data_IF_652582780591
#
_entry.id   IF_652582780591
#
_cell.length_a   1.000
_cell.length_b   1.000
_cell.length_c   1.000
_cell.angle_alpha   90.00
_cell.angle_beta   90.00
_cell.angle_gamma   90.00
#
_symmetry.space_group_name_H-M   'P 1'
#
loop_
_entity.id
_entity.type
_entity.pdbx_description
1 polymer ?
#
# COMPACT_ATOMS: atom_id res chain seq x y z
N UNK A 1 7.58 -4.65 -1.03
CA UNK A 1 6.15 -5.01 -0.43
C UNK A 1 6.93 -5.80 0.84
N UNK A 2 6.14 -6.30 2.13
CA UNK A 2 6.06 -7.31 2.97
C UNK A 2 5.00 -8.28 2.40
N UNK A 3 5.50 -9.53 2.25
CA UNK A 3 4.59 -10.33 1.99
C UNK A 3 3.63 -10.95 2.70
N UNK A 4 3.02 -11.42 2.44
CA UNK A 4 1.55 -11.79 3.42
C UNK A 4 2.21 -12.87 3.82
N UNK A 5 2.31 -13.60 4.40
CA UNK A 5 1.51 -14.89 4.85
C UNK A 5 0.37 -16.15 3.92
N UNK A 6 0.79 -16.72 3.36
CA UNK A 6 -0.23 -17.79 3.28
C UNK A 6 -0.45 -18.89 4.02
N UNK A 7 -1.84 -18.90 4.65
CA UNK A 7 -2.11 -19.65 6.17
C UNK A 7 -2.50 -20.36 4.97
N UNK A 8 -2.57 -21.87 5.92
CA UNK A 8 -3.23 -23.28 5.49
C UNK A 8 -3.75 -24.00 6.94
N UNK A 9 -4.57 -24.70 7.26
CA UNK A 9 -4.68 -25.71 8.56
C UNK A 9 -4.07 -24.66 9.54
N UNK A 10 -3.96 -23.32 10.24
CA UNK A 10 -2.93 -22.94 11.20
C UNK A 10 -1.63 -23.11 11.03
N UNK A 11 -1.33 -23.19 9.33
CA UNK A 11 0.78 -23.05 9.65
C UNK A 11 0.85 -22.31 8.38
N UNK A 12 1.93 -21.73 8.40
CA UNK A 12 2.10 -20.63 7.06
C UNK A 12 2.96 -21.71 6.11
N UNK A 13 2.32 -21.40 4.97
CA UNK A 13 2.60 -22.87 4.28
C UNK A 13 3.35 -22.13 3.05
N UNK A 14 3.29 -20.64 2.86
CA UNK A 14 4.18 -19.60 1.98
C UNK A 14 4.25 -18.49 2.34
N UNK A 15 4.41 -17.53 1.18
CA UNK A 15 4.21 -16.24 1.24
C UNK A 15 3.76 -15.76 -0.30
N UNK A 16 2.97 -14.18 -0.57
CA UNK A 16 2.59 -13.78 -1.82
C UNK A 16 2.45 -12.17 -1.22
N UNK A 17 3.02 -11.79 -2.26
CA UNK A 17 3.34 -10.24 -2.43
C UNK A 17 3.01 -9.97 -3.95
N UNK A 18 1.94 -8.65 -4.19
CA UNK A 18 2.14 -8.05 -5.35
C UNK A 18 2.49 -6.71 -5.36
N UNK A 19 2.46 -6.67 -6.59
CA UNK A 19 3.10 -4.80 -7.26
C UNK A 19 3.20 -4.79 -8.47
N UNK A 20 2.74 -3.35 -8.98
CA UNK A 20 2.30 -3.75 -9.94
C UNK A 20 1.31 -4.61 -11.01
N UNK A 21 1.63 -5.10 -11.64
CA UNK A 21 0.45 -6.17 -12.54
C UNK A 21 1.22 -7.58 -12.30
N UNK A 22 2.74 -7.65 -11.67
CA UNK A 22 3.07 -8.90 -11.14
C UNK A 22 2.30 -9.80 -9.60
N UNK A 23 2.84 -10.81 -9.06
CA UNK A 23 2.33 -11.43 -7.98
C UNK A 23 3.13 -12.53 -7.67
N UNK A 24 4.37 -12.30 -6.89
CA UNK A 24 5.11 -13.43 -6.68
C UNK A 24 4.85 -14.23 -5.53
N UNK A 25 4.18 -15.52 -5.55
CA UNK A 25 3.99 -16.60 -4.72
C UNK A 25 5.45 -17.70 -4.07
N UNK A 26 5.59 -17.44 -2.97
CA UNK A 26 6.36 -18.61 -2.28
C UNK A 26 6.00 -19.35 -1.79
N UNK A 27 6.46 -20.88 -2.17
CA UNK A 27 6.34 -22.28 -1.21
C UNK A 27 7.49 -22.10 -0.07
N UNK A 28 7.22 -22.27 1.15
CA UNK A 28 8.19 -22.43 2.23
C UNK A 28 9.09 -23.58 2.32
N UNK A 29 7.64 -24.50 2.20
CA UNK A 29 8.45 -26.17 2.10
C UNK A 29 9.10 -26.60 1.04
N UNK A 30 9.18 -26.41 -0.72
CA UNK A 30 9.50 -26.59 -1.36
C UNK A 30 10.66 -25.23 -2.41
N UNK A 31 10.49 -24.84 -1.26
CA UNK A 31 11.62 -23.25 -1.77
C UNK A 31 11.16 -22.66 -2.79
N UNK A 32 10.03 -23.16 -4.03
CA UNK A 32 9.50 -22.66 -5.50
C UNK A 32 8.70 -21.26 -5.27
N UNK A 33 9.90 -20.50 -6.03
CA UNK A 33 9.34 -19.07 -6.34
C UNK A 33 8.31 -19.01 -7.38
N UNK A 34 7.28 -18.44 -7.41
CA UNK A 34 6.57 -19.10 -8.83
C UNK A 34 5.99 -17.10 -9.10
N UNK A 35 6.25 -16.44 -10.38
CA UNK A 35 5.41 -15.25 -10.58
C UNK A 35 4.45 -15.24 -11.46
N UNK A 36 3.25 -14.33 -10.87
CA UNK A 36 1.90 -14.73 -11.83
C UNK A 36 1.85 -13.33 -12.62
N UNK A 37 1.70 -13.46 -13.15
CA UNK A 37 0.87 -11.99 -14.28
C UNK A 37 -0.15 -11.72 -14.39
N UNK A 38 -0.52 -10.55 -14.22
CA UNK A 38 -2.06 -9.99 -14.60
C UNK A 38 -2.64 -9.15 -15.31
N UNK A 39 -4.16 -9.50 -16.67
CA UNK A 39 -4.51 -8.32 -17.19
C UNK A 39 -5.84 -7.97 -17.09
N UNK A 40 -6.53 -8.85 -15.79
CA UNK A 40 -8.00 -8.78 -15.19
C UNK A 40 -7.76 -9.76 -14.75
N UNK A 41 -9.13 -10.46 -14.56
CA UNK A 41 -9.81 -11.61 -14.31
C UNK A 41 -8.16 -12.85 -14.79
N UNK A 42 -8.11 -12.36 -15.55
CA UNK A 42 -6.52 -13.85 -16.05
C UNK A 42 -5.38 -13.44 -15.87
N UNK A 43 -4.41 -14.32 -15.46
CA UNK A 43 -3.00 -14.14 -15.19
C UNK A 43 -2.51 -15.67 -15.88
N UNK A 44 -1.23 -15.34 -16.16
CA UNK A 44 -0.80 -16.48 -16.52
C UNK A 44 1.17 -17.04 -15.29
N UNK A 45 1.15 -18.06 -15.45
CA UNK A 45 2.46 -18.25 -15.02
C UNK A 45 3.73 -17.59 -15.77
N UNK A 46 4.64 -16.58 -15.48
CA UNK A 46 5.61 -16.29 -16.11
C UNK A 46 7.18 -16.62 -15.85
N UNK A 47 7.07 -17.33 -14.93
CA UNK A 47 8.52 -17.85 -14.57
C UNK A 47 9.79 -17.75 -15.72
N UNK A 48 8.92 -18.59 -16.96
CA UNK A 48 9.93 -19.15 -17.83
C UNK A 48 10.14 -18.28 -19.05
N UNK A 49 9.61 -16.99 -18.69
CA UNK A 49 9.76 -15.72 -19.72
C UNK A 49 11.12 -14.97 -19.14
N UNK A 50 11.24 -14.83 -17.93
CA UNK A 50 12.12 -14.29 -16.96
C UNK A 50 13.72 -14.36 -17.79
N UNK A 51 14.16 -13.19 -17.88
CA UNK A 51 15.35 -13.04 -18.83
C UNK A 51 16.36 -11.62 -17.72
N UNK A 52 17.06 -12.12 -16.86
CA UNK A 52 17.37 -11.29 -15.99
C UNK A 52 16.54 -10.04 -15.52
N UNK A 53 15.55 -10.69 -14.70
CA UNK A 53 14.40 -10.25 -13.98
C UNK A 53 13.35 -9.51 -14.86
N UNK A 54 13.33 -9.91 -16.32
CA UNK A 54 12.48 -8.95 -16.93
C UNK A 54 11.82 -10.09 -18.12
N UNK A 55 11.13 -9.60 -18.50
CA UNK A 55 10.03 -9.76 -19.48
C UNK A 55 9.87 -9.48 -20.52
N UNK A 56 10.33 -9.96 -21.64
CA UNK A 56 10.28 -9.40 -22.65
C UNK A 56 8.98 -9.57 -24.03
N UNK A 57 8.84 -8.58 -24.87
CA UNK A 57 7.79 -8.95 -25.78
C UNK A 57 8.84 -9.42 -27.16
N UNK A 58 8.37 -10.27 -27.96
CA UNK A 58 8.76 -9.93 -29.76
C UNK A 58 9.52 -9.04 -30.19
N UNK A 59 9.13 -7.89 -29.76
CA UNK A 59 9.51 -6.43 -30.77
C UNK A 59 10.63 -5.89 -29.94
N UNK A 60 11.00 -6.53 -28.68
CA UNK A 60 12.15 -6.28 -28.15
C UNK A 60 11.44 -4.79 -27.15
N UNK A 61 10.35 -4.54 -26.63
CA UNK A 61 10.11 -4.30 -25.35
C UNK A 61 10.06 -4.94 -24.13
N UNK A 62 10.03 -4.34 -23.11
CA UNK A 62 10.32 -5.31 -22.15
C UNK A 62 9.89 -4.53 -20.65
N UNK A 63 9.13 -5.17 -19.63
CA UNK A 63 8.81 -5.18 -18.68
C UNK A 63 9.68 -5.34 -17.51
N UNK A 64 10.06 -4.50 -16.26
CA UNK A 64 10.93 -5.32 -15.50
C UNK A 64 10.32 -5.11 -14.14
N UNK A 65 10.49 -7.06 -14.28
CA UNK A 65 9.71 -7.47 -12.72
C UNK A 65 9.63 -7.31 -11.67
N UNK A 66 11.29 -7.67 -11.49
CA UNK A 66 12.13 -7.26 -9.90
C UNK A 66 12.08 -5.90 -9.34
N UNK A 67 12.45 -5.17 -10.61
CA UNK A 67 12.05 -3.53 -10.18
C UNK A 67 10.26 -3.16 -9.30
N UNK A 68 9.65 -3.72 -10.24
CA UNK A 68 8.35 -3.39 -9.92
C UNK A 68 7.85 -4.17 -8.61
N UNK A 69 7.93 -5.75 -8.69
CA UNK A 69 7.82 -5.93 -7.38
C UNK A 69 9.17 -6.18 -6.48
N UNK A 70 9.14 -5.08 -5.42
CA UNK A 70 10.05 -5.03 -4.48
C UNK A 70 9.84 -5.64 -3.00
N UNK A 71 9.96 -7.14 -2.74
CA UNK A 71 10.42 -7.50 -2.03
C UNK A 71 11.13 -7.43 -0.82
N UNK A 72 10.73 -6.95 0.87
CA UNK A 72 11.27 -6.71 1.33
C UNK A 72 11.96 -8.47 1.95
N UNK A 73 13.38 -7.92 2.09
CA UNK A 73 14.49 -8.95 2.34
C UNK A 73 14.00 -9.89 4.02
N UNK A 74 13.43 -8.90 5.22
CA UNK A 74 13.46 -9.41 6.19
C UNK A 74 11.85 -9.58 6.26
N UNK A 75 11.49 -11.19 7.17
CA UNK A 75 10.03 -10.92 7.36
C UNK A 75 10.09 -11.29 8.70
N UNK A 76 10.22 -10.82 9.74
CA UNK A 76 9.63 -10.81 11.19
C UNK A 76 8.48 -11.81 11.41
N UNK A 77 7.95 -13.08 11.10
CA UNK A 77 6.89 -13.83 11.71
C UNK A 77 6.99 -14.14 12.90
N UNK A 78 6.88 -12.82 13.72
CA UNK A 78 6.96 -12.80 15.23
C UNK A 78 5.74 -12.28 15.65
N UNK A 79 5.53 -12.45 17.17
CA UNK A 79 4.09 -11.64 17.40
C UNK A 79 3.74 -11.23 18.92
N UNK A 80 3.63 -10.21 19.57
CA UNK A 80 3.92 -9.97 20.87
C UNK A 80 2.81 -10.96 21.64
N UNK A 81 3.49 -11.06 23.14
CA UNK A 81 2.67 -11.86 23.93
C UNK A 81 1.17 -11.65 24.11
N UNK A 82 1.06 -10.54 24.22
CA UNK A 82 -0.82 -9.78 24.41
C UNK A 82 -0.28 -8.79 24.22
N UNK A 83 -1.30 -7.83 23.92
CA UNK A 83 -1.75 -6.43 23.57
C UNK A 83 -1.08 -5.79 25.17
N UNK A 84 -1.37 -5.88 26.41
CA UNK A 84 -1.75 -5.25 27.52
C UNK A 84 -0.24 -5.37 27.55
N UNK A 85 0.51 -6.31 27.03
CA UNK A 85 2.26 -6.22 27.76
C UNK A 85 2.91 -5.17 26.69
N UNK A 86 2.28 -5.46 25.61
CA UNK A 86 2.56 -3.90 24.24
C UNK A 86 2.07 -2.48 24.80
N UNK A 87 1.13 -2.68 25.45
CA UNK A 87 0.79 -1.68 25.85
C UNK A 87 1.15 -0.62 27.03
N UNK A 88 1.31 -1.61 28.31
CA UNK A 88 2.72 -1.13 29.50
C UNK A 88 3.68 -0.82 28.52
N UNK A 89 4.85 -1.36 27.77
CA UNK A 89 5.61 -0.72 27.41
C UNK A 89 5.84 0.44 26.80
N UNK A 90 4.32 0.46 26.02
CA UNK A 90 4.36 1.62 25.02
C UNK A 90 4.48 2.56 25.78
N UNK A 91 3.24 2.69 27.12
CA UNK A 91 2.98 3.41 27.98
C UNK A 91 4.21 4.60 29.15
N UNK A 92 5.15 3.13 29.16
CA UNK A 92 5.99 3.49 29.66
C UNK A 92 6.94 4.37 29.24
N UNK A 93 7.28 4.30 27.78
CA UNK A 93 8.24 4.78 27.19
C UNK A 93 7.27 6.43 26.05
N UNK A 94 6.38 6.46 26.35
CA UNK A 94 5.58 7.55 25.60
C UNK A 94 4.55 8.41 27.00
N UNK A 95 4.97 7.75 28.43
CA UNK A 95 3.77 8.59 29.12
C UNK A 95 4.43 10.04 29.46
N UNK A 96 5.37 10.12 29.82
CA UNK A 96 6.03 11.88 29.79
C UNK A 96 6.02 12.49 28.88
N UNK A 97 5.89 12.02 27.85
CA UNK A 97 6.06 13.02 26.39
C UNK A 97 4.02 13.11 25.94
N UNK A 98 3.30 12.31 26.05
CA UNK A 98 1.83 11.81 25.60
C UNK A 98 0.64 12.91 26.77
N UNK A 99 1.27 12.80 28.21
CA UNK A 99 0.26 13.70 29.32
C UNK A 99 -0.23 14.68 28.95
N UNK A 100 -1.56 14.75 28.60
CA UNK A 100 -2.04 16.13 28.73
C UNK A 100 -2.37 17.12 27.48
N UNK A 101 -1.79 16.02 26.57
CA UNK A 101 -1.67 16.36 24.82
C UNK A 101 -2.35 16.62 23.91
N UNK A 102 -2.30 16.92 23.13
CA UNK A 102 -3.63 16.70 21.98
C UNK A 102 -2.85 15.45 20.94
N UNK A 103 -3.37 14.63 20.50
CA UNK A 103 -2.58 13.35 19.58
C UNK A 103 -3.84 13.61 18.28
N UNK A 104 -2.89 13.50 17.02
CA UNK A 104 -4.06 13.53 15.67
C UNK A 104 -3.46 12.29 15.13
N UNK A 105 -4.51 11.04 15.02
CA UNK A 105 -3.86 9.80 13.73
C UNK A 105 -4.46 10.61 12.62
N UNK A 106 -4.25 10.35 11.56
CA UNK A 106 -4.40 10.39 9.98
C UNK A 106 -4.75 8.28 9.53
N UNK A 107 -6.44 8.63 10.43
CA UNK A 107 -7.03 7.34 9.79
C UNK A 107 -7.26 7.35 8.37
N UNK A 108 -7.23 6.11 7.85
CA UNK A 108 -7.81 5.50 6.56
C UNK A 108 -8.38 4.91 6.33
N UNK A 109 -8.73 4.12 7.46
CA UNK A 109 -9.71 2.31 7.42
C UNK A 109 -8.55 1.58 7.22
N UNK A 110 -7.57 1.27 7.04
CA UNK A 110 -6.85 0.58 7.05
C UNK A 110 -5.98 0.00 7.80
N UNK A 111 -5.60 -1.17 7.74
CA UNK A 111 -5.45 -2.16 9.12
C UNK A 111 -4.04 -1.49 9.85
N UNK A 112 -3.48 -0.88 9.36
CA UNK A 112 -2.17 -0.17 10.29
C UNK A 112 -2.55 0.92 10.83
N UNK A 113 -3.31 1.67 9.92
CA UNK A 113 -4.21 3.23 10.79
C UNK A 113 -5.22 2.34 12.14
N UNK A 114 -5.83 1.49 11.80
CA UNK A 114 -6.93 1.18 12.76
C UNK A 114 -5.64 0.31 13.98
N UNK A 115 -4.78 -0.24 14.04
CA UNK A 115 -4.46 -0.62 14.99
C UNK A 115 -3.66 0.15 15.64
N UNK A 116 -2.96 1.41 15.33
CA UNK A 116 -1.90 2.27 16.15
C UNK A 116 -3.45 2.78 16.21
N UNK A 117 -4.48 3.04 16.33
CA UNK A 117 -5.82 3.98 16.32
C UNK A 117 -5.97 3.13 17.72
N UNK A 118 -6.31 2.25 17.83
CA UNK A 118 -6.80 1.53 18.79
C UNK A 118 -5.59 1.09 20.50
N UNK A 119 -4.62 1.17 19.63
CA UNK A 119 -3.87 0.99 20.92
C UNK A 119 -3.49 2.37 21.55
N UNK A 120 -3.53 3.69 21.05
CA UNK A 120 -3.62 4.65 21.45
C UNK A 120 -5.19 5.17 22.10
N UNK A 121 -5.74 5.01 21.65
CA UNK A 121 -7.15 4.67 22.55
C UNK A 121 -7.12 4.31 23.78
N UNK A 122 -6.60 3.13 24.12
CA UNK A 122 -6.16 2.27 25.35
C UNK A 122 -5.45 3.02 26.11
N UNK A 123 -4.49 3.38 25.28
CA UNK A 123 -3.02 4.69 25.65
C UNK A 123 -3.54 6.06 26.23
N UNK A 124 -4.90 6.53 25.79
CA UNK A 124 -5.39 7.53 26.25
C UNK A 124 -6.00 7.24 27.58
N UNK A 125 -6.74 6.38 27.44
CA UNK A 125 -7.70 6.34 28.95
C UNK A 125 -6.08 5.94 30.07
N UNK A 126 -5.17 5.83 30.02
CA UNK A 126 -4.23 5.37 30.88
C UNK A 126 -3.73 6.86 31.46
N UNK A 127 -3.51 7.72 30.35
CA UNK A 127 -2.12 8.73 30.17
C UNK A 127 -3.27 10.06 30.53
N UNK A 128 -4.33 10.14 29.90
CA UNK A 128 -5.06 11.23 29.70
C UNK A 128 -4.66 12.14 28.92
N UNK A 129 -4.62 11.78 27.54
CA UNK A 129 -4.12 12.95 26.51
C UNK A 129 -5.46 12.31 25.29
N UNK A 130 -5.36 13.83 24.94
CA UNK A 130 -6.76 13.85 24.01
C UNK A 130 -6.44 13.32 22.02
N UNK A 131 -7.32 12.26 22.05
CA UNK A 131 -6.83 11.25 20.84
C UNK A 131 -7.79 12.03 19.85
N UNK A 132 -7.47 12.62 18.76
CA UNK A 132 -8.56 12.61 17.70
C UNK A 132 -8.10 11.88 16.35
N UNK A 133 -9.26 11.12 15.81
CA UNK A 133 -9.06 10.35 14.45
C UNK A 133 -9.18 11.53 13.47
N UNK A 134 -8.40 11.47 12.47
CA UNK A 134 -8.62 12.42 11.14
C UNK A 134 -8.80 11.63 9.82
N UNK A 135 -10.09 11.85 9.09
CA UNK A 135 -10.37 10.65 7.68
C UNK A 135 -10.48 12.18 7.00
N UNK A 136 -9.25 11.89 5.77
CA UNK A 136 -8.95 12.98 4.71
C UNK A 136 -9.87 12.39 3.56
N UNK A 137 -11.26 12.38 3.28
CA UNK A 137 -12.27 11.61 2.43
C UNK A 137 -12.08 12.60 0.93
N UNK A 138 -11.54 11.56 0.14
CA UNK A 138 -11.45 12.22 -1.34
C UNK A 138 -12.38 11.64 -1.84
N UNK A 139 -13.50 12.11 -2.44
CA UNK A 139 -14.54 11.54 -2.96
C UNK A 139 -14.67 10.76 -4.19
N UNK A 140 -13.89 11.14 -5.55
CA UNK A 140 -14.14 10.41 -6.66
C UNK A 140 -12.91 9.50 -6.53
N UNK A 141 -11.96 9.11 -5.01
CA UNK A 141 -10.90 8.28 -5.09
C UNK A 141 -11.29 6.97 -4.30
N UNK A 142 -12.46 7.30 -3.45
CA UNK A 142 -12.89 6.48 -2.33
C UNK A 142 -14.24 6.04 -2.40
N UNK A 143 -14.35 4.19 -2.06
CA UNK A 143 -15.87 4.29 -1.61
C UNK A 143 -16.35 5.05 -0.70
N UNK A 144 -17.97 5.29 -0.62
CA UNK A 144 -18.39 5.40 0.62
C UNK A 144 -18.58 4.26 1.45
N UNK A 145 -18.05 3.27 1.37
CA UNK A 145 -18.14 1.74 2.35
C UNK A 145 -16.84 2.03 3.22
N UNK A 146 -15.97 2.59 2.34
CA UNK A 146 -14.54 2.64 3.43
C UNK A 146 -15.02 4.32 4.23
N UNK A 147 -16.00 5.12 4.10
CA UNK A 147 -16.20 5.98 4.80
C UNK A 147 -17.27 5.31 5.78
N UNK A 148 -17.78 4.72 5.53
CA UNK A 148 -18.95 3.90 6.71
C UNK A 148 -18.16 3.03 7.51
N UNK A 149 -16.96 2.31 7.21
CA UNK A 149 -16.36 1.23 7.63
C UNK A 149 -15.10 2.70 9.06
N UNK A 150 -15.12 3.80 8.09
CA UNK A 150 -14.12 4.52 9.01
C UNK A 150 -15.18 5.33 10.34
N UNK A 151 -16.34 5.32 10.20
CA UNK A 151 -17.07 5.94 11.23
C UNK A 151 -18.01 4.77 12.41
N UNK A 152 -17.36 3.85 11.38
CA UNK A 152 -17.70 2.10 12.49
C UNK A 152 -16.54 2.30 13.27
N UNK A 153 -15.68 2.20 12.82
CA UNK A 153 -14.18 2.11 13.61
C UNK A 153 -14.37 2.87 14.90
N UNK A 154 -14.29 4.61 14.64
CA UNK A 154 -14.63 5.39 15.47
C UNK A 154 -15.24 5.55 16.50
N UNK A 155 -16.78 5.10 16.22
CA UNK A 155 -17.36 4.81 17.36
C UNK A 155 -17.35 3.68 18.11
N UNK A 156 -16.41 2.60 17.59
CA UNK A 156 -15.98 1.48 18.07
C UNK A 156 -15.35 1.43 19.63
N UNK A 157 -14.08 2.40 19.09
CA UNK A 157 -13.17 2.88 19.51
C UNK A 157 -13.47 3.69 20.69
N UNK A 158 -14.64 4.90 20.31
CA UNK A 158 -15.23 5.63 21.69
C UNK A 158 -14.37 6.87 21.32
N UNK A 159 -13.38 7.32 19.80
CA UNK A 159 -12.85 8.01 19.75
C UNK A 159 -13.12 9.18 19.17
N UNK A 160 -13.38 10.39 19.14
CA UNK A 160 -13.76 12.10 18.11
C UNK A 160 -13.15 11.57 16.62
N UNK A 161 -13.89 10.99 15.80
CA UNK A 161 -13.89 11.31 14.24
C UNK A 161 -14.00 12.87 13.77
N UNK A 162 -13.11 13.62 13.25
CA UNK A 162 -12.84 14.54 12.19
C UNK A 162 -12.74 14.17 10.51
N UNK A 163 -14.00 14.54 9.87
CA UNK A 163 -13.30 14.07 8.72
C UNK A 163 -12.97 15.49 7.79
N UNK A 164 -12.13 15.55 7.63
CA UNK A 164 -12.06 16.78 5.82
C UNK A 164 -11.66 16.60 4.87
N UNK A 165 -12.33 17.75 4.29
CA UNK A 165 -11.89 17.01 2.39
C UNK A 165 -10.93 18.19 1.99
N UNK A 166 -10.21 18.06 0.86
CA UNK A 166 -9.89 18.89 0.02
C UNK A 166 -10.75 19.70 -0.84
N UNK A 167 -11.14 21.34 -0.48
CA UNK A 167 -11.80 22.11 -1.06
C UNK A 167 -11.81 21.18 -2.83
N UNK A 168 -13.65 21.06 -3.39
CA UNK A 168 -13.97 20.77 -4.25
C UNK A 168 -13.44 21.22 -5.62
N UNK A 169 -13.30 22.23 -5.74
CA UNK A 169 -13.02 23.11 -6.49
C UNK A 169 -11.00 22.62 -7.35
N UNK A 170 -10.64 22.19 -6.21
CA UNK A 170 -9.16 21.82 -5.93
C UNK A 170 -9.17 20.43 -7.07
N UNK A 171 -9.79 19.71 -6.41
CA UNK A 171 -9.76 18.58 -6.85
C UNK A 171 -9.99 18.44 -8.64
N UNK A 172 -11.05 18.88 -9.28
CA UNK A 172 -11.43 18.92 -10.28
C UNK A 172 -10.54 19.60 -11.01
N UNK A 173 -10.09 20.82 -10.79
CA UNK A 173 -8.88 21.03 -11.17
C UNK A 173 -7.77 20.27 -11.36
N UNK A 174 -7.42 19.54 -10.41
CA UNK A 174 -6.19 18.77 -10.42
C UNK A 174 -6.51 17.35 -11.28
N UNK A 175 -7.68 17.12 -11.54
CA UNK A 175 -8.10 16.04 -12.43
C UNK A 175 -8.40 16.16 -14.20
N UNK A 176 -8.79 17.70 -14.35
CA UNK A 176 -8.46 18.16 -15.41
C UNK A 176 -7.08 18.82 -15.93
N UNK A 177 -6.21 19.21 -15.14
CA UNK A 177 -5.23 19.45 -15.40
C UNK A 177 -3.90 18.32 -15.56
N UNK A 178 -3.99 17.50 -14.60
CA UNK A 178 -2.72 16.45 -14.30
C UNK A 178 -3.12 15.12 -15.02
N UNK A 179 -4.50 14.74 -15.17
CA UNK A 179 -5.26 13.70 -15.83
C UNK A 179 -5.50 12.82 -14.38
N UNK A 180 -5.93 11.48 -14.11
CA UNK A 180 -5.67 10.44 -13.05
C UNK A 180 -4.38 10.39 -12.54
N UNK A 181 -4.14 10.13 -11.15
CA UNK A 181 -3.20 10.13 -10.99
C UNK A 181 -2.20 8.60 -10.95
N UNK A 182 -0.93 8.91 -11.65
CA UNK A 182 -0.26 7.41 -12.42
C UNK A 182 0.98 7.32 -11.47
N UNK A 183 1.41 6.26 -11.78
CA UNK A 183 2.75 5.76 -11.29
C UNK A 183 3.93 6.61 -11.26
N UNK A 184 4.65 7.46 -10.69
CA UNK A 184 5.46 8.54 -10.26
C UNK A 184 4.99 9.84 -9.83
N UNK A 185 3.54 9.96 -10.31
CA UNK A 185 2.97 11.71 -9.92
C UNK A 185 2.09 11.16 -9.07
N UNK A 186 2.07 11.56 -7.58
CA UNK A 186 0.77 11.11 -7.13
C UNK A 186 0.28 12.77 -6.43
N UNK A 187 -0.07 13.57 -7.26
CA UNK A 187 -0.90 14.69 -6.75
C UNK A 187 -2.34 13.85 -5.77
N UNK A 188 -2.84 13.21 -6.05
CA UNK A 188 -3.83 12.92 -5.27
C UNK A 188 -3.73 12.58 -3.37
N UNK A 189 -2.46 11.97 -3.56
CA UNK A 189 -1.53 11.56 -1.85
C UNK A 189 -1.32 13.47 -1.33
N UNK A 190 -1.00 14.63 -2.17
CA UNK A 190 -1.51 15.52 -1.62
C UNK A 190 -2.75 16.14 -1.13
N UNK A 191 -3.51 15.43 -1.76
CA UNK A 191 -5.12 16.23 -1.53
C UNK A 191 -5.27 15.27 -0.23
N UNK A 192 -4.90 14.24 -0.36
CA UNK A 192 -4.94 13.64 1.35
C UNK A 192 -4.69 14.06 2.41
N UNK A 193 -2.83 14.64 2.09
CA UNK A 193 -2.27 14.53 3.15
C UNK A 193 -2.66 15.72 3.88
N UNK A 194 -2.31 17.40 3.02
CA UNK A 194 -2.83 18.70 2.93
C UNK A 194 -3.67 19.12 3.74
N UNK A 195 -5.08 18.35 3.84
CA UNK A 195 -6.19 18.46 5.10
C UNK A 195 -6.03 18.21 6.50
N UNK A 196 -5.40 16.73 6.25
CA UNK A 196 -4.87 16.32 7.87
C UNK A 196 -4.11 17.74 8.37
N UNK A 197 -2.78 17.97 8.09
CA UNK A 197 -1.59 18.81 8.34
C UNK A 197 -2.50 19.96 8.44
N UNK A 198 -3.20 20.78 8.02
CA UNK A 198 -4.09 21.78 7.80
C UNK A 198 -5.14 21.83 9.29
N UNK A 199 -5.75 21.07 9.25
CA UNK A 199 -6.68 20.15 10.48
C UNK A 199 -5.24 20.16 11.85
N UNK A 200 -4.68 19.73 11.44
CA UNK A 200 -3.22 19.15 13.22
C UNK A 200 -3.01 20.49 13.75
N UNK A 201 -2.31 21.85 12.24
CA UNK A 201 -1.90 23.05 13.17
C UNK A 201 -3.50 23.98 13.04
N UNK A 202 -4.27 23.78 12.95
CA UNK A 202 -5.69 24.40 13.21
C UNK A 202 -6.06 24.71 14.65
N UNK A 203 -5.93 22.93 15.29
CA UNK A 203 -6.08 22.80 16.63
C UNK A 203 -5.13 22.83 17.39
N UNK A 204 -3.98 23.42 17.13
CA UNK A 204 -2.68 23.02 17.81
C UNK A 204 -2.07 21.79 18.48
N UNK A 205 -2.04 20.15 17.41
CA UNK A 205 -1.80 19.60 17.70
C UNK A 205 -0.88 19.58 18.38
N UNK A 206 -0.40 18.26 19.04
CA UNK A 206 1.13 17.95 19.91
C UNK A 206 1.72 17.05 18.96
N UNK A 207 0.84 15.95 18.76
CA UNK A 207 1.62 15.07 17.97
C UNK A 207 0.69 14.23 16.67
N UNK A 208 1.14 14.24 15.35
CA UNK A 208 1.01 13.59 14.14
C UNK A 208 1.22 12.01 14.44
N UNK A 209 0.25 11.18 14.40
CA UNK A 209 0.59 9.62 14.18
C UNK A 209 -0.12 9.29 12.85
N UNK A 210 1.24 8.15 12.60
CA UNK A 210 1.27 6.98 11.63
C UNK A 210 1.40 5.46 11.83
N UNK A 211 0.49 5.09 11.44
CA UNK A 211 0.47 3.31 11.20
C UNK A 211 1.85 3.15 10.11
N UNK A 212 2.71 3.75 10.31
CA UNK A 212 4.05 3.43 9.59
C UNK A 212 4.61 2.51 10.43
N UNK A 213 4.59 0.71 8.98
CA UNK A 213 5.37 -0.19 9.95
C UNK A 213 6.74 -0.38 9.25
N UNK A 214 7.88 -0.86 10.21
CA UNK A 214 9.16 -0.97 9.71
C UNK A 214 9.15 -1.97 8.40
N UNK A 215 8.48 -2.80 8.28
CA UNK A 215 8.54 -3.84 7.33
C UNK A 215 8.10 -3.50 6.57
N UNK A 216 7.05 -2.61 6.35
CA UNK A 216 6.01 -2.58 5.13
C UNK A 216 6.34 -2.90 3.76
N UNK A 217 7.43 -1.90 3.64
CA UNK A 217 8.31 -1.80 2.00
C UNK A 217 9.27 -1.12 2.75
N UNK A 218 10.19 -1.27 1.69
CA UNK A 218 12.23 -1.46 1.37
C UNK A 218 12.11 0.59 1.90
N UNK A 219 11.32 1.12 1.10
CA UNK A 219 11.57 2.76 1.70
C UNK A 219 11.21 3.11 2.74
N UNK A 220 10.20 2.32 3.58
CA UNK A 220 9.79 2.75 4.53
C UNK A 220 10.96 1.92 6.03
N UNK A 221 11.27 0.67 5.47
CA UNK A 221 12.53 0.59 6.22
C UNK A 221 13.75 1.35 6.16
N UNK A 222 14.26 1.29 4.72
CA UNK A 222 15.32 2.71 4.71
C UNK A 222 15.46 3.76 5.97
N UNK A 223 14.18 4.60 5.60
CA UNK A 223 13.34 5.26 6.42
C UNK A 223 13.54 5.59 8.02
N UNK A 224 12.86 4.33 8.32
CA UNK A 224 12.88 4.68 9.90
C UNK A 224 13.61 3.77 10.53
N UNK A 225 14.60 3.05 10.03
CA UNK A 225 15.40 2.02 10.47
C UNK A 225 16.45 2.52 11.79
N UNK A 226 16.75 3.69 11.70
CA UNK A 226 17.31 4.62 12.15
C UNK A 226 17.25 4.95 13.35
N UNK A 227 16.08 4.63 13.19
CA UNK A 227 15.02 5.29 14.53
C UNK A 227 14.83 3.92 15.64
N UNK A 228 14.43 3.19 14.65
CA UNK A 228 13.59 1.50 14.97
C UNK A 228 15.12 0.97 15.54
N UNK A 229 16.16 0.80 15.33
CA UNK A 229 17.18 0.49 16.04
C UNK A 229 17.41 1.20 17.71
N UNK A 230 17.40 2.38 17.69
CA UNK A 230 17.16 3.25 18.98
C UNK A 230 15.76 2.80 19.90
N UNK A 231 15.12 2.10 19.18
CA UNK A 231 14.02 2.24 20.03
C UNK A 231 12.60 3.60 19.99
N UNK A 232 12.96 4.23 19.59
CA UNK A 232 12.54 5.64 19.22
C UNK A 232 11.50 5.40 18.06
N UNK A 233 9.72 5.53 19.18
CA UNK A 233 8.37 5.60 18.49
C UNK A 233 7.83 6.97 18.25
N UNK A 234 8.67 8.53 18.94
CA UNK A 234 8.54 9.51 18.95
C UNK A 234 9.83 10.26 18.39
N UNK A 235 9.55 10.94 16.80
CA UNK A 235 10.65 11.37 16.45
C UNK A 235 10.15 12.74 15.64
N UNK A 236 10.31 14.22 16.48
CA UNK A 236 9.45 15.11 17.08
C UNK A 236 8.18 15.06 17.11
N UNK A 237 7.69 15.67 16.03
CA UNK A 237 5.62 15.78 15.73
C UNK A 237 5.16 14.45 15.47
N UNK A 238 6.16 13.34 15.20
CA UNK A 238 5.84 12.29 14.82
C UNK A 238 5.98 10.91 15.46
N UNK A 239 4.50 10.21 15.61
CA UNK A 239 4.65 9.04 16.68
C UNK A 239 4.45 8.09 15.80
N UNK A 240 4.84 6.75 15.80
CA UNK A 240 4.69 5.46 15.43
C UNK A 240 4.25 4.70 16.47
N UNK A 241 3.15 4.21 17.15
CA UNK A 241 2.63 3.33 17.67
C UNK A 241 3.32 2.28 17.58
N UNK A 242 3.16 1.64 15.97
CA UNK A 242 3.36 -0.24 16.06
C UNK A 242 4.12 0.01 15.06
N UNK A 243 5.23 0.57 14.97
CA UNK A 243 6.30 0.90 13.90
C UNK A 243 7.25 -0.61 13.90
N UNK A 244 7.29 -1.19 14.60
CA UNK A 244 8.39 -3.00 14.66
C UNK A 244 7.12 -3.98 14.85
N UNK A 245 5.12 -4.05 14.50
CA UNK A 245 4.70 -5.03 14.26
C UNK A 245 4.98 -5.10 12.98
N UNK A 246 4.77 -6.69 12.47
CA UNK A 246 4.51 -7.31 11.75
C UNK A 246 3.37 -7.43 11.28
N UNK A 247 2.47 -8.08 10.33
CA UNK A 247 1.76 -8.18 9.28
C UNK A 247 0.65 -9.23 10.59
N UNK A 248 1.26 -10.26 10.74
CA UNK A 248 0.76 -11.00 11.83
C UNK A 248 0.41 -9.97 13.00
N UNK A 249 1.34 -9.18 13.54
CA UNK A 249 0.40 -8.52 14.93
C UNK A 249 -0.77 -8.13 14.24
N UNK A 250 -0.59 -7.29 13.14
CA UNK A 250 -1.60 -6.22 12.87
C UNK A 250 -3.01 -6.84 12.56
N UNK A 251 -3.10 -8.48 11.86
CA UNK A 251 -4.20 -9.66 11.50
C UNK A 251 -4.63 -9.81 12.72
N UNK A 252 -4.05 -10.27 13.58
CA UNK A 252 -4.59 -10.59 14.97
C UNK A 252 -5.27 -9.98 15.81
N UNK A 253 -4.53 -8.39 15.86
CA UNK A 253 -5.18 -7.26 16.80
C UNK A 253 -6.55 -6.91 15.92
N UNK A 254 -6.57 -6.74 14.45
CA UNK A 254 -8.16 -5.94 13.77
C UNK A 254 -9.02 -7.47 14.15
N UNK A 255 -8.37 -8.43 13.75
CA UNK A 255 -9.54 -9.82 14.23
C UNK A 255 -10.25 -10.01 15.16
N UNK A 256 -9.00 -9.39 16.34
CA UNK A 256 -10.00 -9.65 17.72
C UNK A 256 -10.64 -8.81 18.10
N UNK A 257 -10.27 -7.49 17.79
CA UNK A 257 -11.69 -6.62 17.72
C UNK A 257 -12.98 -6.97 16.52
N UNK A 258 -13.01 -7.57 15.45
CA UNK A 258 -13.79 -8.06 15.07
C UNK A 258 -14.32 -6.56 13.68
N UNK A 259 -12.81 -5.54 13.50
CA UNK A 259 -13.37 -4.68 12.67
C UNK A 259 -12.41 -5.04 11.32
N UNK A 260 -12.57 -6.10 10.32
CA UNK A 260 -11.86 -6.47 9.60
C UNK A 260 -12.67 -5.43 8.23
N UNK A 261 -11.92 -4.97 7.64
CA UNK A 261 -12.39 -4.03 6.47
C UNK A 261 -13.00 -4.80 5.46
N UNK A 262 -13.90 -5.05 4.99
CA UNK A 262 -14.88 -5.62 3.55
C UNK A 262 -13.74 -5.72 2.40
N UNK A 263 -12.74 -5.05 2.12
CA UNK A 263 -11.62 -5.15 1.25
C UNK A 263 -10.93 -6.95 1.41
N UNK A 264 -10.34 -6.85 2.65
CA UNK A 264 -9.67 -7.71 3.00
C UNK A 264 -10.08 -9.05 3.12
N UNK A 265 -12.13 -9.08 3.01
CA UNK A 265 -12.42 -10.20 3.17
C UNK A 265 -12.93 -10.32 1.51
N UNK A 266 -12.54 -9.63 0.52
CA UNK A 266 -12.58 -9.23 -1.01
C UNK A 266 -11.14 -10.09 -1.34
N UNK A 267 -10.43 -10.42 -0.59
CA UNK A 267 -8.34 -10.79 -0.69
C UNK A 267 -8.28 -9.63 -1.45
N UNK A 268 -7.77 -8.97 -1.15
CA UNK A 268 -7.45 -7.57 -1.53
C UNK A 268 -6.26 -7.49 -0.59
N UNK A 269 -5.23 -7.13 -0.70
CA UNK A 269 -4.07 -7.20 -0.11
C UNK A 269 -4.33 -5.26 1.04
N UNK A 270 -4.83 -4.48 0.42
CA UNK A 270 -5.25 -3.47 1.58
C UNK A 270 -6.43 -2.67 1.13
N UNK A 271 -6.90 -1.70 2.33
CA UNK A 271 -7.65 -0.73 1.82
C UNK A 271 -7.19 0.48 0.56
N UNK A 272 -7.62 0.61 -0.50
CA UNK A 272 -6.66 1.69 -1.36
C UNK A 272 -7.94 2.34 -2.18
N UNK A 273 -8.04 3.76 -2.52
CA UNK A 273 -8.49 4.23 -3.26
C UNK A 273 -9.05 3.07 -4.77
N UNK A 274 -10.51 3.57 -4.89
CA UNK A 274 -10.86 2.61 -6.22
C UNK A 274 -10.08 3.01 -7.98
N UNK A 275 -9.47 4.69 -7.71
CA UNK A 275 -8.44 4.67 -9.10
C UNK A 275 -7.44 4.74 -8.18
N UNK A 276 -6.67 3.75 -7.39
CA UNK A 276 -5.21 3.61 -7.62
C UNK A 276 -4.35 3.67 -8.15
N UNK A 277 -3.01 4.17 -8.63
CA UNK A 277 -2.21 3.68 -9.68
C UNK A 277 -1.53 2.28 -9.44
N UNK A 278 -1.64 2.12 -7.87
CA UNK A 278 -0.24 1.12 -7.96
C UNK A 278 -1.49 0.10 -6.87
N UNK A 279 -2.46 -0.34 -7.56
CA UNK A 279 -3.04 -1.38 -7.68
C UNK A 279 -2.46 -2.46 -9.02
N UNK A 280 -2.68 -3.67 -8.38
CA UNK A 280 -2.29 -4.93 -9.76
C UNK A 280 -3.55 -4.69 -10.12
N UNK A 281 -3.51 -5.64 -11.74
CA UNK A 281 -4.65 -5.33 -12.12
C UNK A 281 -5.71 -6.28 -11.72
N UNK A 282 -5.70 -7.79 -10.79
CA UNK A 282 -6.59 -8.61 -10.04
C UNK A 282 -7.31 -7.82 -8.43
N UNK A 283 -6.59 -6.57 -8.76
CA UNK A 283 -7.30 -5.77 -7.33
C UNK A 283 -8.35 -5.05 -7.99
N UNK A 284 -9.06 -4.52 -8.98
CA UNK A 284 -9.69 -3.84 -10.18
C UNK A 284 -10.53 -4.87 -10.10
N UNK A 285 -10.92 -6.33 -10.22
CA UNK A 285 -11.84 -6.72 -10.21
C UNK A 285 -12.69 -6.94 -9.07
N UNK A 286 -11.96 -6.42 -7.98
CA UNK A 286 -13.36 -6.29 -6.42
C UNK A 286 -13.38 -5.11 -6.03
N UNK A 287 -12.88 -4.35 -6.57
CA UNK A 287 -12.97 -2.95 -6.45
C UNK A 287 -14.41 -1.85 -6.35
N UNK A 288 -14.53 -1.19 -5.69
CA UNK A 288 -15.81 -0.81 -5.27
C UNK A 288 -15.78 0.75 -6.27
N UNK A 289 -17.16 0.97 -6.98
CA UNK A 289 -17.56 1.88 -7.61
C UNK A 289 -17.31 3.61 -6.53
N UNK A 290 -17.53 4.57 -7.10
CA UNK A 290 -16.70 6.06 -6.49
C UNK A 290 -18.11 6.59 -7.13
N UNK A 291 -19.34 6.36 -7.93
CA UNK A 291 -20.13 7.20 -8.33
C UNK A 291 -19.66 8.19 -9.37
N UNK A 292 -18.05 8.51 -9.89
CA UNK A 292 -17.29 9.39 -10.43
C UNK A 292 -17.22 9.00 -11.83
N UNK A 293 -17.58 7.58 -12.18
CA UNK A 293 -16.99 7.15 -13.41
C UNK A 293 -17.34 7.78 -14.60
N UNK A 294 -18.51 8.38 -14.80
CA UNK A 294 -18.72 9.19 -15.98
C UNK A 294 -17.62 10.52 -16.42
N UNK A 295 -17.53 10.91 -14.62
CA UNK A 295 -16.03 12.40 -14.79
C UNK A 295 -14.85 11.37 -15.22
N UNK A 296 -14.34 10.29 -14.90
CA UNK A 296 -13.18 9.68 -15.40
C UNK A 296 -13.34 9.08 -16.43
N UNK A 297 -13.90 8.58 -16.95
CA UNK A 297 -14.47 8.05 -18.46
C UNK A 297 -13.98 9.65 -19.17
N UNK A 298 -14.65 10.23 -18.98
CA UNK A 298 -14.23 11.89 -19.87
C UNK A 298 -12.81 12.32 -19.62
N UNK A 299 -12.05 12.25 -18.93
CA UNK A 299 -10.53 12.56 -18.05
C UNK A 299 -9.59 11.41 -18.42
N UNK A 300 -9.82 9.92 -19.08
CA UNK A 300 -9.96 8.83 -19.27
C UNK A 300 -9.75 9.44 -20.81
N UNK A 301 -10.85 9.39 -21.58
CA UNK A 301 -10.83 9.64 -23.47
C UNK A 301 -9.45 10.57 -23.57
N UNK A 302 -9.69 11.98 -22.84
CA UNK A 302 -8.90 12.75 -23.35
C UNK A 302 -7.69 12.26 -22.75
N UNK A 303 -7.06 12.07 -22.09
CA UNK A 303 -5.50 11.62 -21.95
C UNK A 303 -5.02 10.68 -22.73
N UNK A 304 -5.99 9.68 -23.19
CA UNK A 304 -6.02 8.55 -24.28
C UNK A 304 -5.32 9.42 -25.35
N UNK A 305 -6.17 10.52 -26.09
CA UNK A 305 -6.02 11.28 -27.37
C UNK A 305 -4.74 11.62 -27.20
N UNK A 306 -4.47 12.38 -26.05
CA UNK A 306 -3.06 13.57 -25.87
C UNK A 306 -1.93 12.53 -25.44
N UNK A 307 -1.99 11.52 -25.19
CA UNK A 307 -0.76 10.54 -25.01
C UNK A 307 -0.36 9.34 -25.32
N UNK A 308 -1.79 8.92 -25.70
CA UNK A 308 -1.66 7.02 -25.70
C UNK A 308 -1.74 6.76 -26.90
N UNK A 309 -2.79 6.66 -27.64
CA UNK A 309 -3.08 6.88 -28.77
C UNK A 309 -2.26 7.02 -30.06
N UNK A 310 -1.35 7.81 -29.54
CA UNK A 310 0.13 8.08 -30.89
C UNK A 310 1.41 6.98 -30.72
N UNK A 311 0.85 5.95 -29.68
CA UNK A 311 1.75 4.85 -29.31
C UNK A 311 1.16 3.68 -29.86
N UNK A 312 0.33 3.31 -30.77
CA UNK A 312 -0.21 2.25 -30.89
C UNK A 312 -0.75 1.27 -30.42
N UNK A 313 -1.46 1.84 -29.23
CA UNK A 313 -2.49 1.60 -27.94
C UNK A 313 -3.73 1.78 -28.62
N UNK A 314 -4.80 0.63 -28.64
CA UNK A 314 -6.37 0.99 -28.88
C UNK A 314 -6.83 1.51 -27.31
N UNK A 315 -7.92 2.04 -27.82
CA UNK A 315 -8.87 3.10 -26.51
C UNK A 315 -9.05 1.41 -25.45
N UNK A 316 -9.26 0.32 -26.00
CA UNK A 316 -10.00 -0.94 -25.18
C UNK A 316 -8.91 -1.60 -24.59
N UNK A 317 -7.55 -1.94 -25.73
CA UNK A 317 -6.44 -1.84 -24.37
C UNK A 317 -6.21 -0.66 -23.34
N UNK A 318 -6.29 0.47 -23.65
CA UNK A 318 -5.58 1.16 -22.54
C UNK A 318 -6.90 1.62 -21.79
N UNK A 319 -7.69 0.89 -22.12
CA UNK A 319 -9.08 0.83 -20.93
C UNK A 319 -8.90 0.05 -19.61
N UNK A 320 -9.42 -1.27 -20.40
CA UNK A 320 -9.18 -2.22 -19.42
C UNK A 320 -7.89 -3.16 -18.95
N UNK A 321 -6.99 -2.58 -19.55
CA UNK A 321 -5.56 -3.17 -18.69
C UNK A 321 -5.11 -1.34 -18.21
N UNK A 322 -5.94 -1.15 -17.50
CA UNK A 322 -5.63 0.18 -16.58
C UNK A 322 -3.97 1.10 -17.20
N UNK A 323 -4.04 1.18 -18.34
CA UNK A 323 -2.96 1.67 -18.83
C UNK A 323 -2.39 2.85 -18.73
N UNK A 324 -3.37 3.68 -18.34
CA UNK A 324 -3.32 5.77 -17.60
C UNK A 324 -2.57 5.03 -16.44
N UNK A 325 -2.52 3.95 -15.64
CA UNK A 325 -1.50 3.87 -14.47
C UNK A 325 0.37 4.63 -14.78
N UNK A 326 0.10 4.41 -16.18
CA UNK A 326 1.86 4.16 -16.33
C UNK A 326 1.92 5.60 -17.52
N UNK A 327 3.46 5.70 -17.10
CA UNK A 327 3.64 6.81 -18.56
C UNK A 327 3.89 6.24 -19.50
N UNK A 328 3.39 7.31 -20.61
CA UNK A 328 3.17 6.09 -21.99
C UNK A 328 4.16 5.50 -22.50
N UNK A 329 5.21 5.80 -22.11
CA UNK A 329 6.19 4.92 -22.92
C UNK A 329 6.40 3.68 -22.02
N UNK A 330 5.77 3.35 -20.46
CA UNK A 330 5.65 2.68 -20.10
C UNK A 330 4.38 1.45 -20.32
N UNK A 331 3.31 2.77 -20.29
CA UNK A 331 2.16 1.67 -21.02
C UNK A 331 2.42 0.80 -22.29
N UNK A 332 3.00 1.47 -23.18
CA UNK A 332 3.92 0.95 -24.41
C UNK A 332 4.48 -0.45 -23.87
N UNK A 333 5.22 0.08 -23.46
CA UNK A 333 5.72 -1.89 -23.27
C UNK A 333 5.38 -2.77 -22.50
N UNK A 334 4.18 -2.32 -21.16
CA UNK A 334 3.38 -2.70 -20.59
C UNK A 334 2.39 -3.33 -21.65
N UNK A 335 1.44 -3.03 -22.65
CA UNK A 335 1.26 -3.10 -23.70
C UNK A 335 1.30 -4.15 -24.20
N UNK A 336 2.57 -3.98 -24.79
CA UNK A 336 2.92 -5.54 -25.81
C UNK A 336 3.52 -6.31 -25.14
N UNK A 337 3.90 -6.33 -24.16
CA UNK A 337 4.30 -7.67 -22.75
C UNK A 337 3.00 -8.53 -22.70
N UNK A 338 1.95 -7.44 -22.36
CA UNK A 338 0.71 -7.80 -21.82
C UNK A 338 0.13 -9.05 -23.57
N UNK A 339 -0.04 -8.24 -24.73
CA UNK A 339 -0.20 -8.97 -26.25
C UNK A 339 0.49 -10.39 -25.97
N UNK A 340 1.61 -10.41 -25.79
CA UNK A 340 2.51 -11.11 -25.81
C UNK A 340 2.09 -12.36 -25.10
N UNK A 341 2.18 -12.31 -23.74
CA UNK A 341 1.81 -13.01 -22.33
C UNK A 341 0.49 -13.95 -23.08
N UNK A 342 -0.94 -12.88 -23.36
CA UNK A 342 -1.96 -13.44 -23.45
C UNK A 342 -1.68 -14.78 -24.85
N UNK A 343 -0.86 -14.25 -25.94
CA UNK A 343 -1.01 -15.18 -26.99
C UNK A 343 -0.69 -16.14 -26.54
N UNK A 344 0.37 -16.43 -25.70
CA UNK A 344 1.26 -17.60 -25.21
C UNK A 344 0.20 -18.40 -24.22
N UNK A 345 -0.59 -17.87 -23.47
CA UNK A 345 -1.77 -18.54 -22.91
C UNK A 345 -2.74 -19.07 -23.87
N UNK A 346 -2.98 -18.18 -24.60
CA UNK A 346 -4.28 -18.82 -25.53
C UNK A 346 -3.97 -19.97 -26.58
N UNK A 347 -2.87 -19.96 -26.94
CA UNK A 347 -2.33 -21.15 -27.07
C UNK A 347 -1.86 -22.46 -26.45
N UNK A 348 -1.84 -22.10 -25.35
CA UNK A 348 -1.93 -23.46 -24.54
C UNK A 348 -0.33 -23.73 -23.60
N UNK A 349 0.59 -22.13 -24.67
CA UNK A 349 2.23 -22.94 -23.76
C UNK A 349 2.23 -22.22 -22.23
N UNK A 350 1.55 -21.24 -21.53
CA UNK A 350 1.72 -21.14 -20.66
C UNK A 350 0.38 -21.19 -19.50
N UNK A 351 0.61 -21.61 -18.55
CA UNK A 351 -0.81 -22.00 -17.68
C UNK A 351 -1.07 -20.32 -17.17
N UNK A 352 -2.74 -20.81 -17.49
CA UNK A 352 -3.43 -19.94 -16.60
C UNK A 352 -3.85 -19.88 -15.35
N UNK A 353 -4.26 -18.48 -14.97
CA UNK A 353 -4.12 -18.34 -13.36
C UNK A 353 -5.13 -17.27 -13.25
N UNK A 354 -6.34 -17.58 -11.99
CA UNK A 354 -7.64 -16.81 -11.86
C UNK A 354 -7.02 -15.63 -10.91
N UNK A 355 -7.42 -14.64 -10.96
CA UNK A 355 -7.29 -13.71 -10.55
C UNK A 355 -7.78 -13.57 -8.82
N UNK A 356 -9.42 -14.48 -9.38
CA UNK A 356 -9.60 -15.01 -7.62
C UNK A 356 -8.79 -15.83 -6.60
N UNK A 357 -8.01 -16.85 -7.44
CA UNK A 357 -7.27 -17.89 -6.99
C UNK A 357 -6.22 -16.26 -6.19
N UNK A 358 -5.71 -15.62 -6.42
CA UNK A 358 -4.59 -14.77 -5.58
C UNK A 358 -5.43 -13.81 -4.49
N UNK A 359 -6.78 -13.60 -4.87
CA UNK A 359 -7.24 -12.54 -3.96
C UNK A 359 -7.22 -13.96 -2.92
N UNK A 360 -7.97 -15.26 -3.22
CA UNK A 360 -8.08 -16.24 -1.88
C UNK A 360 -6.78 -16.41 -1.34
N UNK A 361 -5.54 -15.96 -1.62
CA UNK A 361 -4.29 -16.24 -0.66
C UNK A 361 -4.62 -15.57 0.22
N UNK A 362 -4.81 -14.32 -0.23
CA UNK A 362 -4.83 -12.69 0.39
C UNK A 362 -5.66 -12.84 1.72
N UNK A 363 -7.16 -13.28 1.04
CA UNK A 363 -8.47 -13.70 2.09
C UNK A 363 -7.93 -14.77 3.38
N UNK A 364 -7.14 -15.47 3.39
CA UNK A 364 -6.82 -16.65 4.36
C UNK A 364 -6.62 -15.98 5.55
N UNK A 365 -5.86 -14.89 5.70
CA UNK A 365 -5.07 -14.70 7.50
C UNK A 365 -6.12 -13.68 7.89
N UNK A 366 -7.56 -13.65 7.36
CA UNK A 366 -8.62 -12.96 7.57
C UNK A 366 -9.67 -14.05 8.29
N UNK A 367 -9.91 -15.09 7.58
CA UNK A 367 -11.05 -16.04 7.72
C UNK A 367 -10.74 -17.22 8.52
N UNK A 368 -8.87 -17.67 8.13
CA UNK A 368 -8.46 -19.07 8.38
C UNK A 368 -7.71 -18.50 10.43
N UNK A 369 -7.71 -20.39 10.52
CA UNK A 369 -7.36 -19.73 11.99
C UNK A 369 -5.66 -19.67 11.87
N UNK A 370 -5.17 -18.43 13.19
CA UNK A 370 -4.10 -18.20 12.47
C UNK A 370 -3.03 -18.83 13.26
N UNK A 371 -2.13 -19.33 12.76
CA UNK A 371 -1.10 -19.98 13.14
C UNK A 371 -0.48 -18.66 14.77
N UNK A 372 0.14 -20.11 15.50
CA UNK A 372 1.11 -19.78 16.90
C UNK A 372 2.75 -19.19 16.39
N UNK A 373 2.86 -17.74 16.03
CA UNK A 373 4.42 -17.39 16.25
C UNK A 373 5.37 -17.60 16.97
N UNK A 374 6.51 -17.49 17.16
CA UNK A 374 6.95 -17.51 18.23
C UNK A 374 6.95 -15.83 18.81
N UNK A 375 6.64 -15.93 20.22
CA UNK A 375 6.36 -14.63 20.55
C UNK A 375 7.71 -14.13 21.30
N UNK A 376 7.97 -13.12 20.75
CA UNK A 376 9.27 -12.26 21.26
C UNK A 376 8.59 -10.50 22.04
N UNK A 377 9.79 -10.61 23.07
CA UNK A 377 9.37 -9.18 23.92
C UNK A 377 10.32 -7.95 22.96
N UNK A 378 10.03 -7.02 23.07
CA UNK A 378 9.90 -6.18 21.70
C UNK A 378 12.00 -6.32 22.00
N UNK A 379 12.13 -5.99 23.10
CA UNK A 379 13.87 -6.37 23.25
C UNK A 379 14.77 -7.39 22.57
N UNK A 380 14.16 -8.49 22.72
CA UNK A 380 14.62 -9.33 21.23
C UNK A 380 14.16 -8.49 20.18
N UNK A 381 13.43 -8.47 19.71
CA UNK A 381 13.24 -8.07 18.41
C UNK A 381 13.77 -6.96 17.90
N UNK A 382 14.40 -5.56 18.44
CA UNK A 382 14.97 -4.79 18.55
C UNK A 382 16.69 -5.24 18.00
N UNK A 383 17.04 -6.40 19.09
CA UNK A 383 18.51 -6.97 19.20
C UNK A 383 18.26 -7.62 17.63
N UNK A 384 17.25 -8.63 17.10
CA UNK A 384 17.48 -9.30 15.72
C UNK A 384 17.45 -8.51 15.00
N UNK A 385 16.87 -7.41 14.73
CA UNK A 385 17.08 -6.23 14.27
C UNK A 385 18.44 -5.53 13.74
N UNK A 386 18.88 -5.11 14.67
CA UNK A 386 20.02 -4.70 14.72
C UNK A 386 20.98 -6.00 14.32
N UNK A 387 21.34 -6.61 14.14
CA UNK A 387 22.09 -7.76 13.90
C UNK A 387 21.71 -7.38 12.68
N UNK A 388 20.55 -7.87 12.19
CA UNK A 388 20.26 -7.57 10.71
C UNK A 388 20.23 -6.96 9.84
N UNK A 389 20.64 -5.59 10.33
CA UNK A 389 20.88 -4.64 9.37
C UNK A 389 22.10 -4.23 9.86
N UNK A 390 23.18 -4.86 10.38
CA UNK A 390 24.37 -4.98 10.52
C UNK A 390 24.78 -5.94 9.19
N UNK A 391 24.02 -6.91 9.27
CA UNK A 391 24.63 -8.34 8.27
C UNK A 391 24.13 -7.95 6.82
N UNK A 392 23.64 -6.83 6.49
CA UNK A 392 22.59 -6.88 5.67
C UNK A 392 22.65 -5.29 5.03
N UNK A 393 23.53 -4.34 6.11
CA UNK A 393 24.05 -2.84 5.72
C UNK A 393 24.23 -2.29 3.92
N UNK A 394 24.90 -3.39 3.72
CA UNK A 394 25.15 -2.67 1.63
C UNK A 394 23.90 -3.44 1.33
N UNK A 395 22.91 -4.33 1.36
CA UNK A 395 21.97 -4.56 0.24
C UNK A 395 20.86 -3.49 0.77
N UNK A 396 20.44 -3.57 2.15
CA UNK A 396 19.73 -2.38 2.84
C UNK A 396 19.73 -1.38 1.95
N UNK A 397 20.84 -0.93 2.03
CA UNK A 397 21.50 1.19 1.31
C UNK A 397 21.97 0.90 0.21
N UNK A 398 22.01 -0.33 -0.26
CA UNK A 398 22.59 -0.16 -2.05
C UNK A 398 21.49 0.97 -3.00
N UNK A 399 22.14 1.70 -3.71
CA UNK A 399 21.56 2.64 -3.93
C UNK A 399 20.49 3.65 -3.42
N UNK A 400 20.90 4.28 -2.48
CA UNK A 400 20.38 5.22 -1.53
C UNK A 400 21.18 6.68 -2.24
N UNK A 401 22.41 6.40 -2.32
CA UNK A 401 23.43 7.04 -3.30
C UNK A 401 23.16 7.33 -4.83
N UNK A 402 22.37 6.89 -5.20
CA UNK A 402 22.04 7.08 -6.73
C UNK A 402 21.40 7.82 -6.78
N UNK A 403 21.83 9.18 -7.81
CA UNK A 403 21.26 10.44 -7.75
C UNK A 403 19.86 9.74 -8.53
N UNK A 404 18.54 10.58 -8.12
CA UNK A 404 17.03 10.27 -8.39
C UNK A 404 17.09 10.96 -10.01
N UNK A 405 16.95 9.30 -10.68
CA UNK A 405 16.56 10.14 -12.28
C UNK A 405 15.27 10.93 -12.35
N UNK A 406 14.95 11.90 -11.62
CA UNK A 406 13.75 12.72 -11.11
C UNK A 406 13.80 13.94 -12.68
N UNK A 407 14.86 13.82 -12.98
CA UNK A 407 14.82 15.13 -14.16
C UNK A 407 13.54 14.43 -15.11
N UNK A 408 12.84 13.62 -15.29
CA UNK A 408 11.39 13.30 -16.16
C UNK A 408 10.67 14.07 -15.76
N UNK A 409 10.81 14.23 -14.69
CA UNK A 409 9.10 14.75 -13.65
C UNK A 409 8.89 16.55 -14.03
N UNK A 410 10.30 17.29 -14.05
CA UNK A 410 10.16 18.53 -14.21
C UNK A 410 9.70 18.74 -16.01
N UNK A 411 10.24 17.66 -16.44
CA UNK A 411 9.84 18.19 -18.25
C UNK A 411 8.32 17.86 -18.29
N UNK A 412 7.71 16.80 -17.92
CA UNK A 412 6.27 16.62 -18.29
C UNK A 412 5.30 17.98 -17.31
N UNK A 413 5.85 18.44 -16.03
CA UNK A 413 4.63 19.16 -15.73
C UNK A 413 4.87 20.64 -16.90
N UNK A 414 6.40 20.99 -17.19
CA UNK A 414 6.24 22.05 -18.14
C UNK A 414 5.91 22.15 -19.80
N UNK A 415 6.18 20.31 -19.86
CA UNK A 415 5.23 20.25 -21.18
C UNK A 415 3.74 20.45 -21.44
N UNK A 416 3.04 19.80 -20.10
CA UNK A 416 1.53 20.24 -19.59
C UNK A 416 1.47 21.68 -19.46
N UNK A 417 2.08 22.79 -18.77
CA UNK A 417 1.83 23.67 -18.56
C UNK A 417 2.01 24.27 -19.98
N UNK A 418 2.81 24.26 -20.81
CA UNK A 418 2.90 25.37 -21.97
C UNK A 418 1.88 24.88 -23.14
N UNK A 419 0.98 23.64 -23.15
CA UNK A 419 0.14 23.54 -24.15
C UNK A 419 -0.92 24.03 -23.60
N UNK A 420 -1.32 24.60 -22.50
CA UNK A 420 -2.56 25.38 -21.84
C UNK A 420 -2.45 26.49 -22.15
N UNK A 421 -1.97 27.45 -22.87
CA UNK A 421 -2.03 28.87 -23.24
C UNK A 421 -2.35 28.72 -25.10
N UNK A 422 -2.74 27.55 -25.35
CA UNK A 422 -2.98 28.09 -26.94
C UNK A 422 -4.79 27.30 -26.83
#
# INVERSE_FOLDING_TARGET
MEPYPIIRGGKVVGSVVSGSDFTIVEDLHGGRRTILWFSSERGAVVDRLLVDGRVYAPNGLYVDVEQWVEVMPFQPYHSFSDIDSYLQWLVGVVGDVLRGKKVVVGFSGGKDSLVASYILSLASEKLGFKLILVYSHVPFLESEENRGFVEKVANRLGVELVEVEPPKPIFREYMFREGLPYRGTRWCTYLKVRPIREFFKKIGADYLVSGDRLVETLKRFRRLIGAAVKGQIVAGKHLRPTFTWTIMDVVRCVRSLGLVHPDYLRGLPRVSCSWCPYKCLFEFTATQATGWEDLIEKVLRREYRLWYQQRGISWDEFRERRLWRYTPKAAQAWNAVMNYVEKLVEKGELEEVKASSVRELYKRMWVEELPNPPVKTLDEILEELRKWVEANRDKVFAGVNAPSTSSTHRHRARIRAEKWNH
#
